data_IF_982338947514
#
_entry.id   IF_982338947514
#
_cell.length_a   1.000
_cell.length_b   1.000
_cell.length_c   1.000
_cell.angle_alpha   90.00
_cell.angle_beta   90.00
_cell.angle_gamma   90.00
#
_symmetry.space_group_name_H-M   'P 1'
#
loop_
_entity.id
_entity.type
_entity.pdbx_description
1 polymer ?
#
# COMPACT_ATOMS: atom_id res chain seq x y z
N UNK A 1 -5.46 -10.04 -16.83
CA UNK A 1 -5.98 -11.43 -15.34
C UNK A 1 -7.26 -11.26 -15.03
N UNK A 2 -7.87 -12.53 -14.70
CA UNK A 2 -9.11 -12.84 -13.83
C UNK A 2 -8.89 -11.77 -12.48
N UNK A 3 -10.23 -11.90 -11.48
CA UNK A 3 -9.84 -11.54 -10.39
C UNK A 3 -9.40 -12.93 -9.49
N UNK A 4 -9.32 -13.67 -9.81
CA UNK A 4 -8.88 -14.95 -9.63
C UNK A 4 -7.84 -15.47 -9.72
N UNK A 5 -7.14 -14.67 -10.84
CA UNK A 5 -5.83 -15.39 -11.37
C UNK A 5 -5.05 -14.35 -10.43
N UNK A 6 -5.23 -13.04 -10.28
CA UNK A 6 -4.51 -12.08 -9.64
C UNK A 6 -4.81 -12.06 -7.95
N UNK A 7 -6.00 -12.58 -7.42
CA UNK A 7 -6.47 -13.06 -6.50
C UNK A 7 -5.22 -14.49 -5.97
N UNK A 8 -5.22 -15.51 -6.76
CA UNK A 8 -4.32 -16.20 -6.47
C UNK A 8 -2.71 -16.22 -6.72
N UNK A 9 -2.40 -15.28 -7.16
CA UNK A 9 -0.99 -14.85 -7.30
C UNK A 9 -0.44 -13.80 -5.96
N UNK A 10 -1.79 -13.17 -5.97
CA UNK A 10 -0.92 -12.61 -4.52
C UNK A 10 -0.80 -13.70 -3.33
N UNK A 11 -2.22 -13.85 -3.02
CA UNK A 11 -2.40 -15.44 -1.94
C UNK A 11 -0.56 -16.67 -1.99
N UNK A 12 0.30 -16.44 -3.75
CA UNK A 12 0.83 -17.38 -3.66
C UNK A 12 2.25 -16.37 -3.22
N UNK A 13 2.24 -15.43 -3.35
CA UNK A 13 3.73 -14.41 -2.99
C UNK A 13 3.34 -14.28 -1.55
N UNK A 14 2.26 -14.16 -1.19
CA UNK A 14 2.02 -14.34 0.51
C UNK A 14 2.89 -15.67 1.15
N UNK A 15 2.66 -16.71 0.35
CA UNK A 15 3.48 -18.21 0.71
C UNK A 15 5.04 -18.08 0.63
N UNK A 16 5.72 -17.68 -0.73
CA UNK A 16 6.84 -18.07 -1.17
C UNK A 16 7.90 -17.10 -0.54
N UNK A 17 7.25 -15.78 -0.89
CA UNK A 17 8.09 -14.51 -0.05
C UNK A 17 7.83 -14.56 1.64
N UNK A 18 9.44 -14.02 1.88
CA UNK A 18 10.02 -13.85 3.31
C UNK A 18 8.39 -12.85 3.77
N UNK A 19 8.11 -13.33 5.27
CA UNK A 19 7.16 -12.20 5.82
C UNK A 19 6.91 -10.61 5.70
N UNK A 20 8.78 -10.03 5.51
CA UNK A 20 9.12 -8.96 6.14
C UNK A 20 8.59 -7.93 3.98
N UNK A 21 8.10 -9.31 3.20
CA UNK A 21 8.01 -8.65 2.29
C UNK A 21 6.61 -8.08 1.75
N UNK A 22 6.32 -6.77 1.77
CA UNK A 22 5.15 -6.39 1.55
C UNK A 22 4.69 -6.67 -0.02
N UNK A 23 3.27 -7.19 -0.42
CA UNK A 23 3.01 -7.58 -1.22
C UNK A 23 1.85 -6.46 -2.01
N UNK A 24 1.75 -5.75 -2.92
CA UNK A 24 1.52 -4.62 -2.90
C UNK A 24 0.27 -4.62 -4.28
N UNK A 25 -1.14 -4.49 -4.29
CA UNK A 25 -1.58 -4.27 -5.56
C UNK A 25 -2.48 -2.75 -5.18
N UNK A 26 -2.24 -2.28 -6.50
CA UNK A 26 -2.87 -1.28 -6.65
C UNK A 26 -4.40 -1.00 -6.69
N UNK A 27 -5.11 -0.37 -6.21
CA UNK A 27 -6.81 -0.46 -6.12
C UNK A 27 -7.26 -0.12 -7.44
N UNK A 28 -6.49 0.75 -8.42
CA UNK A 28 -7.34 1.44 -9.71
C UNK A 28 -6.60 0.50 -10.87
N UNK A 29 -5.68 -0.54 -10.69
CA UNK A 29 -5.26 -1.50 -12.11
C UNK A 29 -5.86 -2.73 -12.01
N UNK A 30 -6.27 -3.09 -10.93
CA UNK A 30 -6.98 -4.63 -10.63
C UNK A 30 -8.06 -4.72 -10.67
N UNK A 31 -8.00 -5.84 -11.47
CA UNK A 31 -9.71 -6.77 -11.80
C UNK A 31 -10.91 -6.93 -10.16
N UNK A 32 -9.84 -7.45 -8.98
CA UNK A 32 -10.18 -8.19 -8.04
C UNK A 32 -10.98 -6.65 -6.81
N UNK A 33 -11.70 -7.09 -6.22
CA UNK A 33 -12.76 -6.34 -5.16
C UNK A 33 -11.18 -6.23 -3.99
N UNK A 34 -11.64 -5.03 -3.26
CA UNK A 34 -10.23 -5.15 -2.07
C UNK A 34 -10.84 -6.04 -1.01
N UNK A 35 -11.83 -6.65 -0.82
CA UNK A 35 -12.31 -7.52 -0.27
C UNK A 35 -11.06 -8.64 -0.60
N UNK A 36 -11.15 -8.93 -2.08
CA UNK A 36 -10.91 -9.81 -2.25
C UNK A 36 -9.36 -10.14 -2.27
N UNK A 37 -8.31 -8.81 -2.56
CA UNK A 37 -7.44 -8.44 -2.08
C UNK A 37 -6.74 -9.04 -0.93
N UNK A 38 -7.19 -8.22 0.11
CA UNK A 38 -6.92 -8.11 1.45
C UNK A 38 -7.11 -9.79 1.90
N UNK A 39 -7.59 -10.56 1.59
CA UNK A 39 -8.36 -11.80 1.93
C UNK A 39 -7.41 -12.72 1.43
N UNK A 40 -6.67 -11.90 0.02
CA UNK A 40 -5.48 -13.05 -1.10
C UNK A 40 -3.74 -12.62 0.10
N UNK A 41 -3.84 -11.74 0.85
CA UNK A 41 -3.28 -11.28 1.67
C UNK A 41 -2.10 -9.98 1.25
N UNK A 42 -2.57 -9.29 0.09
CA UNK A 42 -2.52 -8.17 0.08
C UNK A 42 -1.95 -7.35 1.79
N UNK A 43 -1.04 -6.79 1.97
CA UNK A 43 -1.18 -5.77 2.50
C UNK A 43 -0.64 -4.41 2.53
N UNK A 44 -0.92 -3.63 1.52
CA UNK A 44 -0.20 -2.15 0.29
C UNK A 44 -0.57 -2.08 -1.21
N UNK A 45 -1.37 -1.00 -0.84
CA UNK A 45 -2.36 -0.38 -1.65
C UNK A 45 -1.03 0.14 -2.98
N UNK A 46 -0.08 0.31 -2.43
CA UNK A 46 1.05 1.49 -3.50
C UNK A 46 0.60 2.76 -3.27
N UNK A 47 1.06 3.86 -3.90
CA UNK A 47 1.08 5.17 -3.99
C UNK A 47 -0.28 5.36 -4.80
N UNK A 48 -1.12 6.05 -3.63
CA UNK A 48 -2.57 6.44 -4.10
C UNK A 48 -2.61 8.09 -3.46
N UNK A 49 -3.12 9.05 -5.06
CA UNK A 49 -2.98 10.71 -4.67
C UNK A 49 -4.92 10.69 -4.57
N UNK A 50 -5.04 11.64 -3.52
CA UNK A 50 -6.21 12.65 -3.73
C UNK A 50 -6.52 14.02 -4.60
N UNK A 51 -4.82 13.66 -4.92
CA UNK A 51 -4.87 15.52 -5.76
C UNK A 51 -4.46 15.53 -7.03
N UNK A 52 -3.55 14.84 -7.27
CA UNK A 52 -3.02 14.71 -8.69
C UNK A 52 -3.83 13.21 -9.47
N UNK A 53 -3.85 13.01 -10.56
CA UNK A 53 -4.00 11.98 -11.46
C UNK A 53 -2.79 11.35 -11.04
N UNK A 54 -3.20 9.82 -11.76
CA UNK A 54 -2.35 8.68 -12.17
C UNK A 54 -1.01 9.18 -13.32
N UNK A 55 -0.08 10.33 -12.94
CA UNK A 55 1.01 9.97 -14.56
C UNK A 55 1.34 8.98 -15.31
N UNK A 56 1.29 8.05 -14.21
CA UNK A 56 2.17 6.35 -15.10
C UNK A 56 0.51 6.15 -15.83
N UNK A 57 -0.75 5.78 -15.10
CA UNK A 57 -1.87 5.12 -15.75
C UNK A 57 -2.68 6.51 -15.58
N UNK A 58 -2.95 7.26 -17.06
CA UNK A 58 -3.77 8.33 -16.37
C UNK A 58 -5.23 7.76 -17.37
N UNK A 59 -5.45 6.82 -17.79
CA UNK A 59 -6.89 6.07 -18.08
C UNK A 59 -7.21 5.53 -16.60
N UNK A 60 -6.92 5.41 -15.77
CA UNK A 60 -6.87 4.61 -14.23
C UNK A 60 -6.41 5.56 -13.56
N UNK A 61 -8.07 6.38 -13.27
CA UNK A 61 -8.42 7.17 -12.14
C UNK A 61 -7.68 6.78 -10.57
N UNK A 62 -7.17 7.29 -10.00
CA UNK A 62 -7.70 7.17 -8.16
C UNK A 62 -8.35 6.81 -7.27
N UNK A 63 -8.64 5.92 -6.79
CA UNK A 63 -9.94 5.96 -6.09
C UNK A 63 -10.42 6.81 -4.80
N UNK A 64 -11.67 6.87 -4.56
CA UNK A 64 -11.21 8.12 -3.23
C UNK A 64 -11.19 7.47 -2.24
N UNK A 65 -10.32 7.87 -1.36
CA UNK A 65 -9.36 7.57 -0.15
C UNK A 65 -10.29 7.20 0.81
N UNK A 66 -11.40 7.61 1.18
CA UNK A 66 -12.80 7.57 1.59
C UNK A 66 -13.36 6.22 2.01
N UNK A 67 -13.60 6.14 0.64
CA UNK A 67 -14.19 4.97 -0.12
C UNK A 67 -13.38 3.11 0.68
N UNK A 68 -12.16 3.47 0.20
CA UNK A 68 -11.02 2.86 0.27
C UNK A 68 -11.12 2.50 1.77
N UNK A 69 -10.99 3.42 2.14
CA UNK A 69 -10.86 3.02 3.76
C UNK A 69 -12.47 2.38 4.77
N UNK A 70 -13.22 3.08 4.24
CA UNK A 70 -14.41 1.98 4.15
C UNK A 70 -14.68 0.84 3.77
N UNK A 71 -14.19 0.25 2.72
CA UNK A 71 -13.72 -1.19 1.99
C UNK A 71 -13.07 -1.89 3.08
N UNK A 72 -11.83 -1.19 3.85
CA UNK A 72 -10.62 -1.66 4.59
C UNK A 72 -11.42 -2.07 5.72
N UNK A 73 -12.15 -1.42 6.52
CA UNK A 73 -13.27 -1.39 7.46
C UNK A 73 -14.17 -2.38 7.56
N UNK A 74 -14.22 -2.53 6.40
CA UNK A 74 -15.36 -3.71 6.16
C UNK A 74 -14.95 -5.09 6.34
N UNK A 75 -13.67 -5.49 6.20
CA UNK A 75 -12.89 -6.51 6.13
C UNK A 75 -12.07 -6.59 7.58
N UNK A 76 -12.14 -5.79 8.80
CA UNK A 76 -11.64 -5.53 9.86
C UNK A 76 -10.13 -5.17 9.97
N UNK A 77 -9.58 -4.66 8.96
CA UNK A 77 -8.51 -3.69 8.64
C UNK A 77 -8.49 -1.70 8.64
N UNK A 78 -7.15 -1.26 8.93
CA UNK A 78 -7.74 0.37 8.51
C UNK A 78 -6.64 0.69 7.66
N UNK A 79 -6.93 1.31 7.00
CA UNK A 79 -5.59 1.52 6.02
C UNK A 79 -5.27 2.84 6.58
N UNK A 80 -4.00 3.27 6.23
CA UNK A 80 -2.49 4.09 6.84
C UNK A 80 -2.24 4.10 6.02
N UNK A 81 -1.61 5.93 5.61
CA UNK A 81 -0.45 6.45 4.99
C UNK A 81 0.75 5.97 5.29
N UNK A 82 1.62 5.72 4.97
CA UNK A 82 3.23 5.29 4.85
C UNK A 82 3.99 6.31 4.20
N UNK A 83 5.56 6.75 4.56
CA UNK A 83 6.59 6.80 3.42
C UNK A 83 6.95 6.30 2.61
N UNK A 84 7.35 6.39 1.66
CA UNK A 84 7.65 5.39 0.71
C UNK A 84 8.74 4.16 0.64
N UNK A 85 9.44 4.78 2.01
CA UNK A 85 10.59 3.67 2.41
C UNK A 85 9.48 2.77 3.68
N UNK A 86 9.63 1.41 3.54
CA UNK A 86 8.86 0.79 4.29
C UNK A 86 9.50 1.13 5.80
N UNK A 87 8.62 1.10 6.77
CA UNK A 87 9.00 1.40 8.58
C UNK A 87 10.32 0.58 8.84
N UNK A 88 10.59 -0.84 8.31
CA UNK A 88 11.76 -1.65 8.72
C UNK A 88 12.92 -0.96 8.13
N UNK A 89 12.76 -0.77 6.85
CA UNK A 89 14.22 -0.05 6.16
C UNK A 89 14.24 1.77 6.88
N UNK A 90 13.87 2.21 7.18
CA UNK A 90 13.73 3.12 8.23
C UNK A 90 14.66 3.35 9.07
N UNK A 91 14.28 1.83 10.05
CA UNK A 91 14.90 1.16 10.97
C UNK A 91 16.13 1.22 11.09
N UNK A 92 16.40 0.55 9.26
CA UNK A 92 17.78 -0.01 9.26
C UNK A 92 19.27 0.73 9.06
N UNK A 93 20.10 0.39 9.89
CA UNK A 93 21.18 1.09 9.73
C UNK A 93 22.05 1.30 8.45
N UNK A 94 22.66 2.59 8.07
CA UNK A 94 22.74 2.72 6.87
C UNK A 94 21.72 2.51 5.55
N UNK A 95 20.55 2.60 5.86
CA UNK A 95 19.18 2.23 4.78
C UNK A 95 19.41 3.44 4.16
N UNK A 96 19.11 4.58 5.02
CA UNK A 96 19.29 5.91 4.61
C UNK A 96 19.96 6.69 4.76
N UNK A 97 20.21 7.86 4.14
CA UNK A 97 21.17 8.99 4.84
C UNK A 97 21.16 9.29 5.65
N UNK A 98 21.94 10.07 6.96
CA UNK A 98 21.59 10.18 7.76
C UNK A 98 21.33 11.89 8.07
N UNK A 99 21.57 12.50 6.72
CA UNK A 99 21.23 13.83 6.18
C UNK A 99 19.35 13.85 6.02
N UNK A 100 18.83 12.59 5.92
CA UNK A 100 17.16 12.49 5.82
C UNK A 100 16.86 12.49 6.58
N UNK A 101 17.42 11.90 8.33
CA UNK A 101 16.80 11.71 9.19
C UNK A 101 15.88 12.70 9.57
N UNK A 102 15.69 13.99 10.00
CA UNK A 102 15.34 14.71 10.19
C UNK A 102 14.18 15.23 9.50
N UNK A 103 14.02 14.87 8.35
CA UNK A 103 12.60 15.14 7.55
C UNK A 103 11.96 13.60 7.37
N UNK A 104 12.61 12.32 7.40
CA UNK A 104 11.67 11.38 7.73
C UNK A 104 11.37 11.44 9.02
N UNK A 105 11.79 11.84 10.28
CA UNK A 105 10.70 11.96 11.52
C UNK A 105 9.97 12.99 11.87
N UNK A 106 10.26 14.30 11.10
CA UNK A 106 8.70 15.05 10.60
C UNK A 106 7.88 14.54 9.76
N UNK A 107 8.13 13.82 8.96
CA UNK A 107 7.48 13.10 7.97
C UNK A 107 6.02 11.84 8.72
N UNK A 108 6.96 11.56 9.58
CA UNK A 108 6.50 10.00 10.29
C UNK A 108 5.75 10.91 11.35
N UNK A 109 6.04 11.80 11.95
CA UNK A 109 4.90 12.85 13.05
C UNK A 109 4.00 13.25 12.41
N UNK A 110 3.77 13.69 10.97
CA UNK A 110 3.18 14.08 10.07
C UNK A 110 1.73 13.39 9.74
N UNK A 111 2.19 12.03 9.85
CA UNK A 111 1.48 10.79 9.24
C UNK A 111 0.82 10.45 10.72
N UNK A 112 1.22 10.23 11.68
CA UNK A 112 1.06 10.05 12.81
C UNK A 112 -0.48 10.56 13.65
N UNK A 113 -0.34 11.81 12.83
CA UNK A 113 -1.61 12.71 13.31
C UNK A 113 -2.81 12.13 12.48
N UNK A 114 -4.04 11.73 13.63
CA UNK A 114 -5.17 11.49 12.96
C UNK A 114 -6.12 12.57 12.14
#
# INVERSE_FOLDING_TARGET
>A
PSSDELAATVALARIILDDEVSVQAPPNLNPASTATLIHAGVNDFGGISPVSPDYINPQHPWPYIERLGEACASEGFRLEPRLPVYPGHLEAQGFVDASLRPQIDRLQMELATP
#
